data_IF_968744827056
#
_entry.id   IF_968744827056
#
_cell.length_a   1.000
_cell.length_b   1.000
_cell.length_c   1.000
_cell.angle_alpha   90.00
_cell.angle_beta   90.00
_cell.angle_gamma   90.00
#
_symmetry.space_group_name_H-M   'P 1'
#
loop_
_entity.id
_entity.type
_entity.pdbx_description
1 polymer ?
#
# COMPACT_ATOMS: atom_id res chain seq x y z
N UNK A 1 44.14 49.10 -5.01
CA UNK A 1 43.22 48.48 -5.16
C UNK A 1 42.31 47.79 -4.68
N UNK A 2 41.53 47.60 -4.37
CA UNK A 2 40.78 46.68 -3.33
C UNK A 2 39.94 45.74 -4.23
N UNK A 3 40.18 44.52 -4.40
CA UNK A 3 39.48 43.09 -4.64
C UNK A 3 38.60 42.69 -3.93
N UNK A 4 37.33 42.69 -3.52
CA UNK A 4 36.13 42.25 -2.64
C UNK A 4 36.34 40.58 -3.09
N UNK A 5 36.87 39.79 -2.43
CA UNK A 5 36.66 38.57 -2.84
C UNK A 5 34.99 37.93 -1.75
N UNK A 6 34.09 37.81 -2.84
CA UNK A 6 32.57 37.13 -1.86
C UNK A 6 32.70 36.07 -2.16
N UNK A 7 32.43 35.13 -1.29
CA UNK A 7 32.18 34.08 -0.54
C UNK A 7 30.73 33.67 -0.99
N UNK A 8 30.72 33.11 -2.39
CA UNK A 8 29.34 32.02 -3.09
C UNK A 8 29.43 31.64 -1.38
N UNK A 9 28.26 31.67 -0.70
CA UNK A 9 27.04 30.26 0.09
C UNK A 9 26.57 29.80 -0.85
N UNK A 10 27.48 28.33 -0.88
CA UNK A 10 26.87 27.14 -1.42
C UNK A 10 25.37 26.81 -0.53
N UNK A 11 24.39 27.78 -0.95
CA UNK A 11 22.98 27.57 -0.41
C UNK A 11 22.68 25.94 -1.40
N UNK A 12 22.85 24.87 -0.63
CA UNK A 12 22.78 23.16 -0.68
C UNK A 12 21.21 23.51 0.01
N UNK A 13 20.34 23.72 -1.24
CA UNK A 13 18.69 23.45 -0.49
C UNK A 13 18.77 21.85 0.18
N UNK A 14 19.04 22.17 1.19
CA UNK A 14 18.22 21.38 2.36
C UNK A 14 16.98 21.18 1.81
N UNK A 15 16.20 20.49 1.51
CA UNK A 15 15.00 19.41 0.92
C UNK A 15 14.60 18.98 2.44
N UNK A 16 14.39 19.79 3.58
CA UNK A 16 13.34 18.95 4.84
C UNK A 16 12.12 18.48 3.81
N UNK A 17 11.42 16.90 4.46
CA UNK A 17 10.59 16.49 4.31
C UNK A 17 9.31 17.36 4.81
N UNK A 18 8.52 17.88 5.16
CA UNK A 18 7.41 18.50 5.27
C UNK A 18 5.91 17.28 5.66
N UNK A 19 6.03 17.35 7.01
CA UNK A 19 4.71 16.56 6.75
C UNK A 19 3.36 17.61 7.52
N UNK A 20 2.15 17.17 7.25
CA UNK A 20 0.70 17.96 7.50
C UNK A 20 -0.04 17.17 8.16
N UNK A 21 -0.25 17.60 9.50
CA UNK A 21 -1.61 16.53 10.13
C UNK A 21 -2.86 17.19 10.79
N UNK A 22 -3.69 16.94 10.23
CA UNK A 22 -5.55 17.27 10.54
C UNK A 22 -5.78 16.34 11.11
N UNK A 23 -6.69 16.81 12.05
CA UNK A 23 -6.31 17.58 12.58
C UNK A 23 -5.30 18.29 13.58
N UNK A 24 -4.76 19.23 13.70
CA UNK A 24 -3.17 19.75 13.86
C UNK A 24 -2.76 19.13 15.20
N UNK A 25 -2.00 18.39 15.25
CA UNK A 25 -1.36 17.39 16.91
C UNK A 25 0.18 18.43 16.98
N UNK A 26 0.11 18.60 19.27
CA UNK A 26 1.26 19.39 19.12
C UNK A 26 2.12 18.58 19.22
N UNK A 27 3.23 18.71 18.18
CA UNK A 27 4.47 18.30 17.39
C UNK A 27 5.35 19.39 17.89
N UNK A 28 6.69 18.51 18.19
CA UNK A 28 8.16 19.81 17.85
C UNK A 28 8.40 20.25 16.62
N UNK A 29 8.70 21.56 16.13
CA UNK A 29 8.41 21.80 14.35
C UNK A 29 9.59 20.76 14.23
N UNK A 30 10.94 20.57 14.34
CA UNK A 30 11.53 19.50 13.86
C UNK A 30 11.88 18.06 14.06
N UNK A 31 11.77 16.82 13.84
CA UNK A 31 12.00 15.38 14.41
C UNK A 31 13.14 14.73 14.01
N UNK A 32 13.68 14.00 14.04
CA UNK A 32 14.19 12.79 13.41
C UNK A 32 13.09 11.78 12.70
N UNK A 33 13.89 10.70 11.88
CA UNK A 33 13.03 10.14 11.00
C UNK A 33 11.87 9.32 12.13
N UNK A 34 13.16 8.48 13.07
CA UNK A 34 12.08 7.66 13.75
C UNK A 34 10.92 8.36 14.76
N UNK A 35 11.47 9.62 14.87
CA UNK A 35 10.18 10.44 16.06
C UNK A 35 9.37 10.78 15.03
N UNK A 36 9.68 11.30 13.69
CA UNK A 36 8.29 11.86 13.12
C UNK A 36 7.43 10.34 12.67
N UNK A 37 7.99 9.22 12.67
CA UNK A 37 7.55 7.71 11.81
C UNK A 37 6.40 7.36 13.07
N UNK A 38 6.80 7.45 14.55
CA UNK A 38 6.17 7.55 15.77
C UNK A 38 5.19 8.66 16.14
N UNK A 39 5.32 10.22 15.53
CA UNK A 39 3.76 10.98 15.68
C UNK A 39 3.07 10.36 14.06
N UNK A 40 3.65 10.16 13.32
CA UNK A 40 2.71 9.68 12.12
C UNK A 40 1.96 8.18 12.30
N UNK A 41 2.25 7.35 12.99
CA UNK A 41 1.59 6.24 13.27
C UNK A 41 0.82 6.76 14.57
N UNK A 42 1.14 7.15 15.73
CA UNK A 42 0.00 7.73 16.90
C UNK A 42 -1.02 8.46 16.50
N UNK A 43 -0.55 9.20 15.04
CA UNK A 43 -2.15 10.25 14.20
C UNK A 43 -2.69 9.48 13.85
N UNK A 44 -2.42 8.36 13.26
CA UNK A 44 -3.44 7.54 12.22
C UNK A 44 -3.90 6.11 12.78
N UNK A 45 -3.70 6.11 14.38
CA UNK A 45 -4.17 5.05 15.42
C UNK A 45 -2.82 4.29 15.00
N UNK A 46 -1.86 3.73 14.26
CA UNK A 46 -0.85 2.63 13.76
C UNK A 46 0.35 2.67 14.65
N UNK A 47 0.35 3.17 16.37
CA UNK A 47 1.32 3.03 17.06
C UNK A 47 1.77 1.90 17.29
N UNK A 48 1.38 0.86 17.21
CA UNK A 48 1.29 -0.71 17.48
C UNK A 48 2.43 -1.17 17.44
N UNK A 49 2.86 -0.75 16.28
CA UNK A 49 3.77 -1.19 15.26
C UNK A 49 5.38 0.36 15.38
N UNK A 50 5.15 0.43 16.40
CA UNK A 50 6.49 1.71 16.65
C UNK A 50 7.16 0.89 18.15
N UNK A 51 8.37 1.08 18.04
CA UNK A 51 9.13 0.74 18.94
C UNK A 51 9.03 0.86 20.10
N UNK A 52 8.60 2.54 20.25
CA UNK A 52 9.06 3.37 21.84
C UNK A 52 7.23 4.01 21.32
N UNK A 53 6.66 4.60 22.59
CA UNK A 53 6.43 6.12 22.49
C UNK A 53 7.07 7.50 22.35
N UNK A 54 6.75 8.14 21.34
CA UNK A 54 7.63 9.13 21.09
C UNK A 54 8.10 10.20 22.11
N UNK A 55 7.33 10.66 23.14
CA UNK A 55 7.15 11.25 24.22
C UNK A 55 7.37 10.03 25.96
N UNK A 56 7.91 10.71 26.49
CA UNK A 56 8.21 9.80 27.76
C UNK A 56 7.32 10.43 28.84
N UNK A 57 5.95 10.22 28.86
CA UNK A 57 4.97 10.46 29.87
C UNK A 57 3.26 10.66 29.66
N UNK A 58 2.89 9.74 28.55
CA UNK A 58 1.95 10.10 27.85
C UNK A 58 1.67 8.31 27.97
N UNK A 59 1.64 7.68 29.22
CA UNK A 59 0.96 6.31 28.85
C UNK A 59 -0.62 6.14 28.78
N UNK A 60 -1.80 6.96 27.41
CA UNK A 60 -2.89 6.72 27.27
C UNK A 60 -3.08 5.06 26.99
N UNK A 61 -3.81 4.42 28.03
CA UNK A 61 -4.46 3.28 27.85
C UNK A 61 -5.63 3.62 26.66
N UNK A 62 -4.74 3.30 25.31
CA UNK A 62 -5.86 2.97 23.77
C UNK A 62 -6.33 1.34 23.97
N UNK A 63 -7.47 2.29 24.75
CA UNK A 63 -8.63 1.17 24.74
C UNK A 63 -9.13 1.81 23.24
N UNK A 64 -9.49 1.25 22.27
CA UNK A 64 -10.40 1.04 21.15
C UNK A 64 -10.58 2.85 20.83
N UNK A 65 -9.92 3.71 19.99
CA UNK A 65 -10.38 4.91 19.43
C UNK A 65 -11.14 4.25 18.16
N UNK A 66 -12.44 3.72 18.29
CA UNK A 66 -13.22 3.42 17.01
C UNK A 66 -14.03 4.12 16.71
N UNK A 67 -14.15 4.53 15.04
CA UNK A 67 -14.66 4.92 14.53
C UNK A 67 -14.12 6.28 13.75
N UNK A 68 -12.80 6.08 13.41
CA UNK A 68 -11.98 7.39 12.81
C UNK A 68 -11.17 6.93 12.02
N UNK A 69 -11.54 7.70 10.71
CA UNK A 69 -11.46 7.44 8.77
C UNK A 69 -9.63 8.16 8.82
N UNK A 70 -8.73 7.21 8.81
CA UNK A 70 -7.16 7.36 8.40
C UNK A 70 -7.05 7.97 7.24
N UNK A 71 -6.01 8.41 6.63
CA UNK A 71 -6.17 8.67 5.25
C UNK A 71 -4.62 9.52 5.08
N UNK A 72 -3.70 8.82 4.27
CA UNK A 72 -2.62 9.10 4.14
C UNK A 72 -1.93 9.66 2.90
N UNK A 73 -1.65 10.91 2.87
CA UNK A 73 -1.17 11.00 1.29
C UNK A 73 0.12 11.79 0.78
N UNK A 74 0.91 11.14 0.09
CA UNK A 74 2.52 11.48 -0.47
C UNK A 74 2.08 12.70 -1.09
N UNK A 75 2.29 13.62 -1.66
CA UNK A 75 2.72 14.81 -2.63
C UNK A 75 3.86 15.35 -3.16
N UNK A 76 4.33 15.60 -3.84
CA UNK A 76 5.81 16.06 -4.56
C UNK A 76 5.99 17.78 -3.80
N UNK A 77 7.29 17.51 -3.68
CA UNK A 77 7.61 19.01 -2.65
C UNK A 77 7.22 19.81 -3.30
N UNK A 78 7.46 20.31 -4.50
CA UNK A 78 7.00 21.26 -5.91
C UNK A 78 5.63 21.48 -5.85
N UNK A 79 4.32 21.02 -5.56
CA UNK A 79 3.38 21.10 -5.72
C UNK A 79 2.30 20.89 -4.30
N UNK A 80 3.34 20.95 -3.60
CA UNK A 80 2.14 20.77 -2.05
C UNK A 80 1.95 22.38 -1.69
N UNK A 81 2.95 23.18 -2.24
CA UNK A 81 1.97 24.97 -1.73
C UNK A 81 0.87 25.33 -2.89
N UNK A 82 0.61 24.20 -4.08
CA UNK A 82 -0.53 25.01 -4.74
C UNK A 82 -1.57 23.99 -4.40
N UNK A 83 -1.66 22.76 -3.76
CA UNK A 83 -2.25 21.79 -3.54
C UNK A 83 -2.61 21.61 -2.30
N UNK A 84 -1.93 22.08 -0.87
CA UNK A 84 -2.14 22.05 0.33
C UNK A 84 -3.32 23.41 0.90
N UNK A 85 -4.62 23.26 1.43
CA UNK A 85 -5.42 24.35 1.47
C UNK A 85 -4.83 24.75 2.86
N UNK A 86 -5.42 26.59 2.56
CA UNK A 86 -4.82 27.80 3.87
C UNK A 86 -5.18 27.39 5.33
N UNK A 87 -6.13 25.81 5.57
CA UNK A 87 -6.41 25.38 7.05
C UNK A 87 -5.64 24.68 7.32
N UNK A 88 -4.73 24.13 6.37
CA UNK A 88 -3.38 23.08 7.12
C UNK A 88 -2.53 23.51 6.06
N UNK A 89 -2.07 24.84 6.02
CA UNK A 89 -0.92 25.03 5.17
C UNK A 89 0.45 25.79 5.90
N UNK A 90 0.44 25.47 7.29
CA UNK A 90 1.30 25.46 8.69
C UNK A 90 1.57 24.09 8.82
N UNK A 91 2.72 23.48 7.92
CA UNK A 91 3.19 22.35 8.59
C UNK A 91 3.67 22.21 9.92
N UNK A 92 2.90 20.76 10.13
CA UNK A 92 3.03 20.37 11.81
C UNK A 92 4.77 20.15 12.06
N UNK A 93 5.33 19.50 11.56
CA UNK A 93 6.80 19.09 11.54
C UNK A 93 7.44 18.59 10.46
N UNK A 94 8.96 19.49 10.31
CA UNK A 94 9.79 18.92 9.52
C UNK A 94 10.89 17.56 9.69
N UNK A 95 10.72 16.96 8.73
CA UNK A 95 12.22 16.05 9.34
C UNK A 95 13.88 16.14 8.88
N UNK A 96 14.40 15.94 10.23
CA UNK A 96 16.04 17.06 9.63
C UNK A 96 16.96 15.86 9.61
N UNK A 97 16.75 14.70 9.01
CA UNK A 97 17.45 14.57 7.90
C UNK A 97 17.71 13.51 6.84
N UNK A 98 18.56 13.55 5.79
CA UNK A 98 18.64 13.02 4.46
C UNK A 98 17.92 11.58 4.37
N UNK A 99 16.26 12.19 4.71
CA UNK A 99 15.75 10.78 3.52
C UNK A 99 15.84 10.30 2.52
N UNK A 100 16.60 8.67 2.21
CA UNK A 100 16.43 8.78 0.88
C UNK A 100 15.26 8.57 0.16
N UNK A 101 14.88 8.60 -1.25
CA UNK A 101 13.77 8.94 -1.85
C UNK A 101 13.43 6.90 -1.57
N UNK A 102 14.26 6.38 -1.20
CA UNK A 102 13.93 4.59 -1.37
C UNK A 102 12.94 4.69 0.01
N UNK A 103 13.28 5.39 0.86
CA UNK A 103 12.06 5.12 2.82
C UNK A 103 11.09 5.87 2.54
N UNK A 104 11.13 6.67 1.37
CA UNK A 104 9.64 7.61 1.05
C UNK A 104 8.86 7.00 0.00
N UNK A 105 9.54 5.73 -0.89
CA UNK A 105 8.60 5.45 -2.08
C UNK A 105 7.82 3.71 -0.82
N UNK A 106 8.66 3.30 -0.09
CA UNK A 106 7.73 2.23 1.16
C UNK A 106 6.91 2.94 2.14
N UNK A 107 7.05 4.23 2.39
CA UNK A 107 5.79 4.70 3.22
C UNK A 107 4.46 4.21 2.84
N UNK A 108 3.62 4.85 1.54
CA UNK A 108 2.45 4.08 1.72
C UNK A 108 2.46 3.02 1.80
N UNK A 109 3.02 1.50 0.86
CA UNK A 109 2.94 0.09 1.41
C UNK A 109 3.22 -0.16 2.73
N UNK A 110 4.19 0.47 3.71
CA UNK A 110 4.35 -0.19 4.63
C UNK A 110 3.06 0.17 5.67
N UNK A 111 2.39 1.72 5.81
CA UNK A 111 1.48 2.29 6.42
C UNK A 111 0.03 1.36 5.74
N UNK A 112 -0.15 0.91 4.54
CA UNK A 112 -1.26 0.12 3.88
C UNK A 112 -1.32 -0.97 5.30
N UNK A 113 -0.38 -1.98 4.70
CA UNK A 113 0.23 -3.21 5.71
C UNK A 113 -0.20 -3.01 7.13
N UNK A 114 0.41 -2.04 8.10
CA UNK A 114 -0.18 -1.52 9.24
C UNK A 114 -1.41 -1.68 9.41
N UNK A 115 -2.07 -0.78 8.75
CA UNK A 115 -3.50 -0.71 8.84
C UNK A 115 -4.46 -1.67 8.22
N UNK A 116 -4.23 -2.80 7.61
CA UNK A 116 -4.82 -4.26 8.13
C UNK A 116 -4.88 -5.24 8.89
N UNK A 117 -3.95 -4.42 9.90
CA UNK A 117 -3.95 -5.13 11.38
C UNK A 117 -4.81 -4.43 12.03
N UNK A 118 -4.97 -3.21 11.77
CA UNK A 118 -5.86 -2.30 12.63
C UNK A 118 -7.40 -1.86 12.60
N UNK A 119 -7.58 -1.39 11.47
CA UNK A 119 -8.94 -1.00 10.51
C UNK A 119 -9.39 -2.22 9.79
N UNK A 120 -11.13 -1.92 9.83
CA UNK A 120 -12.18 -3.13 9.70
C UNK A 120 -12.04 -3.23 8.29
N UNK A 121 -11.41 -1.32 7.41
CA UNK A 121 -11.61 -2.00 6.05
C UNK A 121 -10.33 -0.99 5.31
N UNK A 122 -9.47 -1.40 5.15
CA UNK A 122 -8.46 -0.71 4.07
C UNK A 122 -8.74 -0.66 2.65
N UNK A 123 -8.51 0.88 2.06
CA UNK A 123 -9.14 0.78 0.61
C UNK A 123 -8.06 0.55 -0.15
N UNK A 124 -8.10 -0.17 -1.31
CA UNK A 124 -7.14 -1.15 -2.09
C UNK A 124 -7.63 -0.82 -3.32
N UNK A 125 -7.68 0.44 -4.35
CA UNK A 125 -7.64 0.22 -5.62
C UNK A 125 -6.51 0.64 -6.38
N UNK A 126 -6.23 0.18 -6.79
CA UNK A 126 -4.91 0.13 -8.02
C UNK A 126 -4.56 1.49 -8.84
N UNK A 127 -4.29 2.10 -8.53
CA UNK A 127 -4.14 3.82 -9.11
C UNK A 127 -3.61 2.91 -10.55
N UNK A 128 -3.82 4.04 -11.55
CA UNK A 128 -3.23 3.96 -13.32
C UNK A 128 -2.41 5.04 -12.65
N UNK A 129 -1.18 5.18 -13.72
CA UNK A 129 -0.49 6.16 -13.91
C UNK A 129 -1.32 7.73 -14.59
N UNK A 130 -2.34 7.76 -13.77
CA UNK A 130 -2.68 9.14 -14.45
C UNK A 130 -3.32 9.47 -13.21
N UNK A 131 -2.82 10.74 -12.64
CA UNK A 131 -2.94 10.82 -11.63
C UNK A 131 -4.83 11.82 -10.89
N UNK A 132 -5.60 11.71 -12.26
CA UNK A 132 -6.79 12.20 -12.79
C UNK A 132 -7.63 10.88 -11.98
N UNK A 133 -7.38 9.36 -12.10
CA UNK A 133 -7.74 8.56 -11.57
C UNK A 133 -7.57 8.87 -10.00
N UNK A 134 -6.10 8.99 -9.35
CA UNK A 134 -6.11 8.91 -8.03
C UNK A 134 -7.10 9.82 -7.54
N UNK A 135 -7.34 11.24 -7.91
CA UNK A 135 -8.15 11.80 -6.86
C UNK A 135 -9.55 11.46 -7.13
N UNK A 136 -10.21 10.73 -8.16
CA UNK A 136 -11.00 10.04 -8.49
C UNK A 136 -11.25 8.85 -7.25
N UNK A 137 -10.31 7.85 -7.08
CA UNK A 137 -10.39 6.33 -5.96
C UNK A 137 -10.28 7.58 -4.49
N UNK A 138 -9.16 8.46 -4.33
CA UNK A 138 -10.05 9.58 -3.17
C UNK A 138 -11.12 10.29 -2.92
N UNK A 139 -11.98 10.34 -4.29
CA UNK A 139 -13.49 11.00 -3.71
C UNK A 139 -13.82 9.89 -3.80
N UNK A 140 -13.83 8.99 -4.26
CA UNK A 140 -14.32 7.48 -4.25
C UNK A 140 -14.60 7.23 -2.49
N UNK A 141 -13.23 6.93 -2.09
CA UNK A 141 -12.77 6.67 -0.84
C UNK A 141 -13.15 7.52 0.42
N UNK A 142 -13.61 8.88 -0.02
CA UNK A 142 -14.84 9.69 0.96
C UNK A 142 -16.00 9.84 1.03
N UNK A 143 -16.42 9.71 0.08
CA UNK A 143 -17.64 9.34 -0.24
C UNK A 143 -18.68 8.43 -0.56
N UNK A 144 -17.91 6.97 -0.78
CA UNK A 144 -18.48 5.72 -0.87
C UNK A 144 -19.31 5.32 0.79
N UNK A 145 -19.45 4.72 0.36
CA UNK A 145 -20.51 3.71 1.66
C UNK A 145 -19.78 2.70 2.04
N UNK A 146 -18.68 2.75 2.76
CA UNK A 146 -17.65 2.48 3.70
C UNK A 146 -17.90 2.41 5.02
N UNK A 147 -17.53 1.22 5.70
CA UNK A 147 -17.33 1.43 7.32
C UNK A 147 -16.49 2.61 7.70
N UNK A 148 -16.92 3.24 8.70
CA UNK A 148 -15.92 4.17 9.44
C UNK A 148 -15.01 4.48 9.96
N UNK A 149 -14.74 3.15 10.37
CA UNK A 149 -13.58 2.34 11.05
C UNK A 149 -12.87 2.34 9.46
N UNK A 150 -12.08 3.17 8.80
CA UNK A 150 -11.60 2.97 7.66
C UNK A 150 -9.79 3.99 7.34
N UNK A 151 -9.19 3.04 6.49
CA UNK A 151 -7.60 3.63 6.20
C UNK A 151 -7.46 3.59 4.59
N UNK A 152 -6.98 4.73 4.20
CA UNK A 152 -6.86 4.98 2.75
C UNK A 152 -5.45 5.48 2.52
N UNK A 153 -5.10 5.14 1.54
CA UNK A 153 -3.49 5.57 1.07
C UNK A 153 -3.36 6.11 -0.12
N UNK A 154 -3.16 7.50 -0.77
CA UNK A 154 -2.58 7.34 -2.23
C UNK A 154 -1.67 8.38 -2.37
N UNK A 155 -1.45 8.00 -3.94
CA UNK A 155 0.21 8.58 -4.17
C UNK A 155 -0.56 9.73 -5.17
N UNK A 156 -0.02 10.96 -4.64
CA UNK A 156 0.18 12.33 -5.60
C UNK A 156 1.30 13.07 -5.97
N UNK A 157 2.63 12.46 -5.71
CA UNK A 157 4.13 12.83 -6.23
C UNK A 157 3.83 13.13 -7.85
N UNK A 158 3.13 12.48 -8.86
CA UNK A 158 2.85 12.53 -9.94
C UNK A 158 2.01 13.30 -10.73
N UNK A 159 1.37 14.38 -10.30
CA UNK A 159 -0.28 15.14 -11.05
C UNK A 159 0.19 16.17 -11.72
N UNK A 160 -0.74 15.61 -12.88
CA UNK A 160 -1.19 16.85 -13.79
C UNK A 160 -1.55 18.07 -13.42
N UNK A 161 -1.33 18.95 -14.35
CA UNK A 161 -1.56 20.55 -13.49
C UNK A 161 -3.32 20.37 -13.16
N UNK A 162 -4.50 19.86 -14.17
CA UNK A 162 -5.75 19.84 -14.18
C UNK A 162 -5.86 19.63 -12.58
N UNK A 163 -5.27 18.54 -12.38
CA UNK A 163 -5.69 17.10 -11.29
C UNK A 163 -5.27 18.04 -9.34
N UNK A 164 -4.41 18.99 -9.22
CA UNK A 164 -3.99 19.83 -8.75
C UNK A 164 -4.97 20.78 -8.05
N UNK A 165 -5.84 21.24 -9.19
CA UNK A 165 -7.51 22.37 -8.74
C UNK A 165 -8.31 21.22 -8.15
N UNK A 166 -8.27 19.89 -8.75
CA UNK A 166 -9.63 18.78 -7.77
C UNK A 166 -9.16 18.37 -6.94
N UNK A 167 -7.72 18.25 -6.38
CA UNK A 167 -7.18 17.36 -5.06
C UNK A 167 -7.46 18.64 -4.43
N UNK A 168 -7.04 19.97 -4.35
CA UNK A 168 -7.17 21.08 -3.61
C UNK A 168 -8.65 21.06 -2.92
N UNK A 169 -9.60 21.08 -3.85
CA UNK A 169 -11.11 20.93 -3.55
C UNK A 169 -11.07 19.54 -2.91
N UNK A 170 -10.77 18.60 -2.59
CA UNK A 170 -10.98 17.54 -1.93
C UNK A 170 -10.00 17.79 -0.68
N UNK A 171 -9.04 18.33 -0.70
CA UNK A 171 -8.42 18.56 0.78
C UNK A 171 -9.35 19.81 1.39
N UNK A 172 -9.74 20.84 0.45
CA UNK A 172 -10.11 21.51 1.75
C UNK A 172 -11.56 20.88 2.08
N UNK A 173 -12.47 19.97 1.80
CA UNK A 173 -13.38 19.51 1.97
C UNK A 173 -12.97 18.88 2.98
N UNK A 174 -12.21 17.61 3.11
CA UNK A 174 -11.47 17.09 4.22
C UNK A 174 -10.87 17.89 5.18
N UNK A 175 -10.41 18.67 5.45
CA UNK A 175 -9.64 19.67 5.96
C UNK A 175 -10.93 20.24 7.21
N UNK A 176 -12.21 20.37 6.59
CA UNK A 176 -13.73 20.51 7.27
C UNK A 176 -14.16 19.55 8.32
N UNK A 177 -13.89 18.52 8.22
CA UNK A 177 -14.28 17.25 8.62
C UNK A 177 -13.24 16.60 9.64
N UNK A 178 -14.06 16.56 11.01
CA UNK A 178 -13.46 16.35 12.30
C UNK A 178 -13.36 14.71 12.67
N UNK A 179 -13.78 14.14 11.67
CA UNK A 179 -14.02 12.65 11.62
C UNK A 179 -12.94 11.94 10.93
N UNK A 180 -11.79 12.51 10.38
CA UNK A 180 -10.71 12.34 9.20
C UNK A 180 -9.81 12.56 9.96
N UNK A 181 -8.54 12.12 9.83
CA UNK A 181 -7.44 12.03 10.30
C UNK A 181 -6.44 11.88 9.04
N UNK A 182 -6.50 13.13 8.68
CA UNK A 182 -5.64 13.23 7.56
C UNK A 182 -3.75 13.59 7.96
N UNK A 183 -2.98 12.86 7.00
CA UNK A 183 -1.42 12.92 7.04
C UNK A 183 -1.13 13.38 5.76
N UNK A 184 -0.37 14.34 4.77
CA UNK A 184 0.01 14.47 4.31
C UNK A 184 1.70 14.62 4.43
N UNK A 185 2.47 13.66 3.72
CA UNK A 185 3.61 14.03 3.54
C UNK A 185 4.71 14.12 2.23
N UNK A 186 5.47 15.38 2.21
CA UNK A 186 6.09 15.90 0.66
C UNK A 186 7.24 14.98 0.49
N UNK A 187 7.37 14.54 -0.54
CA UNK A 187 8.35 13.51 -1.27
C UNK A 187 9.08 14.70 -2.12
N UNK A 188 10.68 14.72 -1.91
CA UNK A 188 11.59 15.50 -2.73
C UNK A 188 11.85 14.79 -4.14
N UNK A 189 11.44 15.63 -5.28
CA UNK A 189 11.76 15.01 -6.38
C UNK A 189 13.17 14.60 -6.86
N UNK A 190 13.48 13.66 -6.37
CA UNK A 190 15.01 13.08 -7.02
C UNK A 190 15.13 13.98 -8.74
N UNK A 191 16.18 15.19 -8.63
CA UNK A 191 16.60 15.49 -9.83
C UNK A 191 16.91 14.50 -11.09
N UNK A 192 16.03 14.51 -11.95
CA UNK A 192 16.48 13.85 -13.41
C UNK A 192 17.69 13.32 -13.62
N UNK A 193 17.85 11.74 -13.42
CA UNK A 193 18.85 11.07 -14.07
C UNK A 193 17.41 10.31 -14.99
N UNK A 194 16.76 10.22 -16.34
CA UNK A 194 15.95 9.30 -16.87
C UNK A 194 16.39 7.78 -16.73
N UNK A 195 16.16 6.74 -16.64
CA UNK A 195 15.63 5.73 -16.73
C UNK A 195 14.01 5.60 -16.90
N UNK A 196 13.92 5.26 -17.88
CA UNK A 196 12.39 5.00 -18.28
C UNK A 196 12.59 3.64 -18.07
N UNK A 197 11.65 3.79 -17.01
CA UNK A 197 11.58 2.24 -16.52
C UNK A 197 10.51 1.68 -17.78
N UNK A 198 10.94 1.31 -18.82
CA UNK A 198 10.52 0.35 -19.84
C UNK A 198 9.51 -0.88 -19.09
N UNK A 199 8.06 -0.50 -18.63
CA UNK A 199 7.62 -2.03 -18.50
C UNK A 199 7.64 -2.78 -19.69
N UNK A 200 8.74 -3.57 -19.97
CA UNK A 200 9.17 -4.55 -20.53
C UNK A 200 8.10 -5.78 -20.38
N UNK A 201 6.56 -5.66 -20.89
CA UNK A 201 5.78 -6.79 -21.09
C UNK A 201 6.77 -8.17 -22.09
N UNK A 202 7.23 -9.08 -21.04
CA UNK A 202 7.69 -10.08 -21.42
C UNK A 202 6.69 -10.79 -22.49
N UNK A 203 6.86 -10.73 -23.35
CA UNK A 203 6.37 -11.34 -25.14
C UNK A 203 6.88 -13.02 -24.38
N UNK A 204 6.23 -13.85 -24.62
CA UNK A 204 6.63 -15.29 -24.65
C UNK A 204 7.98 -15.88 -25.96
N UNK A 205 9.06 -16.55 -25.60
CA UNK A 205 9.69 -16.59 -26.88
C UNK A 205 9.66 -18.34 -26.30
N UNK A 206 9.20 -19.20 -27.64
CA UNK A 206 8.76 -20.43 -27.27
C UNK A 206 9.74 -21.37 -27.64
N UNK A 207 9.50 -22.34 -26.57
CA UNK A 207 10.46 -23.53 -26.38
C UNK A 207 11.87 -23.61 -27.12
N UNK A 208 12.44 -24.83 -26.34
CA UNK A 208 12.56 -25.75 -25.68
C UNK A 208 14.18 -26.20 -25.07
N UNK A 209 14.62 -25.95 -24.29
CA UNK A 209 16.03 -26.74 -23.65
C UNK A 209 15.74 -27.08 -21.68
N UNK A 210 16.05 -27.68 -21.32
CA UNK A 210 15.34 -28.80 -20.01
C UNK A 210 16.08 -27.58 -18.89
N UNK A 211 14.54 -27.92 -17.69
CA UNK A 211 15.23 -26.78 -16.84
C UNK A 211 16.46 -27.39 -16.07
N UNK A 212 17.34 -26.19 -15.77
CA UNK A 212 17.83 -26.56 -14.52
C UNK A 212 17.10 -26.59 -13.20
N UNK A 213 17.49 -27.48 -12.12
CA UNK A 213 16.99 -27.82 -11.07
C UNK A 213 16.41 -26.35 -10.08
N UNK A 214 15.06 -26.54 -9.19
CA UNK A 214 14.46 -25.31 -8.71
C UNK A 214 15.02 -24.85 -7.73
N UNK A 215 16.10 -23.64 -8.24
CA UNK A 215 16.04 -22.62 -6.94
C UNK A 215 15.27 -21.60 -6.11
N UNK A 216 14.58 -21.98 -5.17
CA UNK A 216 14.06 -21.68 -4.30
C UNK A 216 13.72 -20.28 -4.76
N UNK A 217 12.09 -19.46 -4.61
CA UNK A 217 11.92 -18.55 -5.47
C UNK A 217 12.22 -17.14 -4.44
N UNK A 218 13.18 -15.96 -4.82
CA UNK A 218 13.19 -14.98 -4.25
C UNK A 218 12.00 -14.40 -3.78
N UNK A 219 12.04 -13.95 -2.75
CA UNK A 219 10.44 -12.82 -2.55
C UNK A 219 11.38 -11.47 -2.24
N UNK A 220 10.13 -10.91 -3.24
CA UNK A 220 10.16 -9.38 -3.17
C UNK A 220 10.19 -8.54 -2.61
N UNK A 221 11.59 -7.50 -2.17
CA UNK A 221 11.33 -6.32 -2.02
C UNK A 221 10.23 -5.67 -1.19
N UNK A 222 10.45 -5.46 -0.35
CA UNK A 222 10.29 -3.88 0.95
C UNK A 222 11.12 -3.92 2.17
N UNK A 223 11.71 -3.08 1.68
CA UNK A 223 12.98 -2.36 2.75
C UNK A 223 11.99 -1.61 3.79
N UNK A 224 11.70 -2.41 5.16
CA UNK A 224 11.82 -1.59 6.30
C UNK A 224 11.91 -3.21 7.47
N UNK A 225 12.23 -4.62 6.96
CA UNK A 225 11.62 -5.94 7.14
C UNK A 225 12.68 -6.30 7.70
N UNK A 226 13.90 -5.80 7.64
CA UNK A 226 14.85 -7.07 7.70
C UNK A 226 16.35 -6.19 8.73
N UNK A 227 16.70 -7.05 9.73
CA UNK A 227 18.31 -7.00 10.82
C UNK A 227 19.22 -6.51 10.32
N UNK A 228 19.97 -5.92 10.92
CA UNK A 228 21.18 -5.74 10.90
C UNK A 228 22.40 -6.49 10.89
N UNK A 229 21.60 -7.57 11.85
CA UNK A 229 22.66 -8.82 12.29
C UNK A 229 22.01 -10.22 12.16
N UNK A 230 22.81 -11.30 11.89
CA UNK A 230 22.45 -12.36 11.90
C UNK A 230 21.37 -12.79 13.61
N UNK A 231 22.21 -12.12 14.48
CA UNK A 231 21.93 -12.49 16.02
C UNK A 231 20.63 -11.91 16.29
N UNK A 232 20.35 -10.40 15.94
CA UNK A 232 19.18 -9.91 15.85
C UNK A 232 17.97 -10.74 15.19
N UNK A 233 18.23 -11.02 14.16
CA UNK A 233 17.36 -11.73 13.03
C UNK A 233 16.64 -12.84 13.91
N UNK A 234 17.79 -13.39 14.74
CA UNK A 234 17.41 -15.37 15.45
C UNK A 234 16.57 -14.58 16.65
N UNK A 235 16.91 -13.66 17.48
CA UNK A 235 16.36 -12.92 18.74
C UNK A 235 14.94 -12.45 18.30
N UNK A 236 14.73 -11.71 17.84
CA UNK A 236 13.29 -11.10 17.04
C UNK A 236 12.72 -12.25 16.58
N UNK A 237 13.07 -13.52 15.69
CA UNK A 237 12.41 -14.39 14.84
C UNK A 237 12.16 -15.25 15.18
N UNK A 238 12.19 -15.44 17.00
CA UNK A 238 12.78 -16.63 17.51
C UNK A 238 13.70 -17.68 16.52
N UNK A 239 14.67 -17.33 16.15
CA UNK A 239 15.14 -18.54 14.88
C UNK A 239 14.17 -18.78 13.77
N UNK A 240 13.50 -17.73 13.39
CA UNK A 240 12.29 -18.10 12.53
C UNK A 240 11.93 -19.37 12.47
N UNK A 241 10.76 -18.87 14.06
CA UNK A 241 10.12 -19.93 14.89
C UNK A 241 10.57 -21.30 14.78
N UNK A 242 11.70 -21.89 14.25
CA UNK A 242 11.99 -23.48 14.35
C UNK A 242 11.84 -23.99 12.97
N UNK A 243 11.47 -22.90 12.03
CA UNK A 243 10.71 -23.25 10.65
C UNK A 243 12.04 -22.39 9.28
N UNK A 244 12.40 -22.15 9.71
CA UNK A 244 14.18 -21.26 8.79
C UNK A 244 15.32 -21.24 9.42
N UNK A 245 16.01 -20.31 8.54
CA UNK A 245 16.93 -19.74 9.16
C UNK A 245 17.36 -18.36 8.55
N UNK A 246 17.91 -17.56 9.10
CA UNK A 246 18.20 -16.38 8.95
C UNK A 246 19.40 -15.64 8.32
N UNK A 247 19.11 -15.85 6.62
CA UNK A 247 20.14 -15.59 5.59
C UNK A 247 20.27 -14.02 5.32
N UNK A 248 21.54 -13.74 5.14
CA UNK A 248 21.94 -12.44 4.68
C UNK A 248 21.56 -12.24 2.71
N UNK A 249 20.43 -10.99 2.82
CA UNK A 249 19.84 -10.74 1.53
C UNK A 249 21.38 -9.68 1.18
N UNK A 250 21.62 -9.24 0.21
CA UNK A 250 22.08 -8.09 -0.35
C UNK A 250 21.43 -7.26 -1.18
N UNK A 251 21.02 -6.12 -0.49
CA UNK A 251 19.99 -5.42 -1.66
C UNK A 251 20.77 -3.81 -1.72
N UNK A 252 20.82 -2.96 -2.63
CA UNK A 252 21.33 -1.78 -3.00
C UNK A 252 22.50 -1.81 -2.14
N UNK A 253 23.34 -2.77 -1.85
CA UNK A 253 24.93 -2.52 -1.23
C UNK A 253 25.14 -2.79 -0.13
N UNK A 254 23.76 -2.84 0.57
CA UNK A 254 23.85 -3.08 1.81
C UNK A 254 23.08 -4.69 2.61
N UNK A 255 24.02 -5.32 3.17
CA UNK A 255 23.68 -6.36 4.02
C UNK A 255 22.40 -6.74 5.13
N UNK A 256 21.74 -6.99 4.63
CA UNK A 256 20.21 -7.09 5.37
C UNK A 256 19.94 -8.89 6.17
N UNK A 257 19.53 -8.48 6.40
CA UNK A 257 18.89 -10.37 7.33
C UNK A 257 17.80 -10.85 7.51
N UNK A 258 17.20 -11.37 6.62
CA UNK A 258 15.67 -12.17 6.72
C UNK A 258 15.59 -13.90 6.68
N UNK A 259 14.48 -13.86 7.30
CA UNK A 259 14.24 -15.33 7.42
C UNK A 259 13.98 -15.95 6.00
N UNK A 260 14.47 -17.31 5.63
CA UNK A 260 14.38 -18.30 5.10
C UNK A 260 13.24 -18.91 4.92
N UNK A 261 12.03 -19.51 4.83
CA UNK A 261 11.41 -20.49 5.80
C UNK A 261 11.82 -21.97 4.85
N UNK A 262 11.85 -22.77 5.49
CA UNK A 262 12.18 -24.05 5.20
C UNK A 262 10.91 -25.14 4.98
N UNK A 263 10.86 -26.12 4.31
CA UNK A 263 9.43 -27.14 4.80
C UNK A 263 9.71 -28.07 5.71
N UNK A 264 8.62 -28.15 6.59
CA UNK A 264 9.04 -29.12 8.08
C UNK A 264 8.23 -30.56 7.59
N UNK A 265 8.26 -31.61 8.25
CA UNK A 265 8.17 -32.86 8.30
C UNK A 265 7.18 -32.85 9.07
N UNK A 266 5.96 -33.07 9.64
CA UNK A 266 5.04 -33.12 10.31
C UNK A 266 5.19 -34.81 10.58
N UNK A 267 4.60 -35.56 11.98
CA UNK A 267 4.77 -36.74 12.59
C UNK A 267 4.30 -37.92 11.58
N UNK A 268 3.39 -37.15 10.59
CA UNK A 268 2.46 -37.97 9.71
C UNK A 268 3.12 -38.31 7.88
N UNK A 269 4.13 -37.66 8.23
CA UNK A 269 5.08 -37.54 7.02
C UNK A 269 4.96 -36.71 6.16
N UNK A 270 4.09 -35.97 6.65
CA UNK A 270 3.23 -34.99 5.33
C UNK A 270 4.42 -33.58 5.42
N UNK A 271 4.79 -33.03 4.72
CA UNK A 271 5.67 -31.52 4.22
C UNK A 271 4.34 -30.21 3.77
N UNK A 272 5.19 -29.53 5.27
CA UNK A 272 4.22 -28.46 5.37
C UNK A 272 5.16 -27.43 5.21
N UNK A 273 4.77 -26.38 3.70
CA UNK A 273 5.51 -25.43 3.98
C UNK A 273 4.77 -23.66 4.31
N UNK A 274 5.94 -23.39 4.99
CA UNK A 274 6.01 -21.81 5.64
C UNK A 274 6.50 -20.67 4.89
N UNK A 275 5.28 -19.85 5.33
CA UNK A 275 5.46 -18.49 5.17
C UNK A 275 5.39 -17.27 6.53
N UNK A 276 5.30 -15.99 5.75
CA UNK A 276 5.16 -14.96 6.54
C UNK A 276 6.72 -14.83 7.42
N UNK A 277 6.98 -13.41 7.94
CA UNK A 277 8.35 -13.06 8.39
C UNK A 277 9.45 -13.26 8.59
N UNK A 278 8.90 -14.53 10.28
CA UNK A 278 9.23 -15.18 10.49
C UNK A 278 8.67 -17.08 10.61
N UNK A 279 8.54 -17.01 9.72
CA UNK A 279 7.73 -18.21 9.28
C UNK A 279 7.04 -18.86 10.03
N UNK A 280 6.06 -17.72 10.51
CA UNK A 280 5.07 -18.22 11.51
C UNK A 280 3.20 -18.83 10.90
N UNK A 281 3.33 -18.23 9.59
CA UNK A 281 1.94 -18.79 9.03
C UNK A 281 2.71 -19.86 7.98
N UNK A 282 1.52 -20.87 7.72
CA UNK A 282 1.14 -21.71 7.38
C UNK A 282 1.15 -21.93 5.47
N UNK A 283 1.89 -22.13 4.14
CA UNK A 283 1.50 -22.13 3.21
C UNK A 283 0.56 -22.95 3.05
N UNK A 284 -0.37 -22.61 3.17
CA UNK A 284 -1.77 -23.49 2.41
C UNK A 284 -2.79 -22.40 1.12
N UNK A 285 -1.66 -21.84 0.40
CA UNK A 285 -2.22 -20.99 -0.81
C UNK A 285 -2.77 -21.60 -1.86
N UNK A 286 -1.90 -22.66 -2.34
CA UNK A 286 -1.57 -23.37 -3.45
C UNK A 286 -3.02 -24.73 -3.53
N UNK A 287 -3.45 -25.08 -2.74
CA UNK A 287 -4.38 -26.15 -2.54
C UNK A 287 -5.64 -25.72 -2.97
N UNK A 288 -5.96 -24.46 -1.68
CA UNK A 288 -6.96 -23.94 -1.19
C UNK A 288 -8.12 -23.11 -2.26
N UNK A 289 -6.72 -22.49 -3.48
CA UNK A 289 -7.16 -21.57 -4.72
C UNK A 289 -7.59 -22.60 -5.68
N UNK A 290 -7.06 -23.59 -5.55
CA UNK A 290 -7.59 -24.66 -7.13
C UNK A 290 -8.89 -25.47 -6.37
N UNK A 291 -9.17 -25.33 -5.06
CA UNK A 291 -10.37 -26.18 -4.61
C UNK A 291 -11.51 -25.10 -4.89
N UNK A 292 -11.68 -23.95 -4.61
CA UNK A 292 -12.31 -22.98 -4.05
C UNK A 292 -12.72 -22.52 -5.63
N UNK A 293 -11.76 -22.04 -6.29
CA UNK A 293 -11.48 -21.88 -7.67
C UNK A 293 -12.58 -22.80 -8.38
N UNK A 294 -11.94 -23.92 -8.46
CA UNK A 294 -12.60 -25.13 -9.08
C UNK A 294 -14.31 -25.18 -8.75
N UNK A 295 -14.35 -24.79 -7.81
CA UNK A 295 -15.89 -25.06 -7.16
C UNK A 295 -16.95 -24.43 -7.69
N UNK A 296 -16.38 -22.81 -7.97
CA UNK A 296 -16.83 -21.58 -7.99
C UNK A 296 -16.85 -21.80 -9.35
N UNK A 297 -16.47 -21.89 -10.16
CA UNK A 297 -16.56 -22.81 -11.62
C UNK A 297 -17.52 -23.50 -12.10
N UNK A 298 -17.50 -24.50 -11.35
CA UNK A 298 -18.72 -25.70 -11.79
C UNK A 298 -19.96 -24.98 -11.83
N UNK A 299 -20.29 -24.27 -10.37
CA UNK A 299 -21.44 -23.36 -9.94
C UNK A 299 -21.98 -22.75 -11.38
N UNK A 300 -21.32 -21.71 -11.91
CA UNK A 300 -21.46 -20.96 -12.79
C UNK A 300 -21.31 -21.61 -13.42
N UNK A 301 -20.88 -23.38 -13.92
CA UNK A 301 -21.20 -23.45 -15.70
C UNK A 301 -22.20 -24.24 -15.41
N UNK A 302 -22.88 -24.66 -14.42
CA UNK A 302 -24.41 -25.50 -14.26
C UNK A 302 -24.99 -24.42 -14.07
N UNK A 303 -25.00 -23.35 -13.01
CA UNK A 303 -26.25 -22.41 -13.00
C UNK A 303 -26.54 -21.88 -14.50
N UNK A 304 -25.33 -21.49 -15.53
CA UNK A 304 -25.13 -21.07 -16.84
C UNK A 304 -25.93 -21.92 -17.90
N UNK A 305 -25.44 -23.13 -17.55
CA UNK A 305 -26.22 -24.17 -18.87
C UNK A 305 -27.72 -24.14 -18.22
N UNK A 306 -28.34 -24.14 -16.77
CA UNK A 306 -29.56 -24.12 -16.51
C UNK A 306 -30.43 -23.43 -16.97
N UNK A 307 -30.13 -21.69 -16.79
CA UNK A 307 -30.17 -20.60 -17.67
C UNK A 307 -30.54 -20.25 -18.80
N UNK A 308 -29.46 -21.11 -19.90
CA UNK A 308 -29.23 -21.11 -21.35
C UNK A 308 -30.30 -22.20 -21.73
N UNK A 309 -30.70 -23.04 -20.88
CA UNK A 309 -31.81 -24.07 -21.42
C UNK A 309 -33.23 -23.34 -20.64
N UNK A 310 -32.96 -22.82 -19.91
CA UNK A 310 -34.33 -22.40 -19.69
C UNK A 310 -35.04 -20.79 -20.60
N UNK A 311 -33.86 -19.94 -20.97
CA UNK A 311 -33.79 -18.93 -21.78
C UNK A 311 -34.60 -19.94 -23.26
N UNK A 312 -34.36 -20.84 -23.65
CA UNK A 312 -34.82 -21.39 -25.01
C UNK A 312 -36.25 -22.45 -24.91
N UNK A 313 -36.39 -22.25 -23.52
CA UNK A 313 -37.79 -23.21 -23.24
C UNK A 313 -38.63 -21.79 -23.44
N UNK A 314 -38.17 -20.53 -23.26
CA UNK A 314 -39.55 -19.75 -23.17
C UNK A 314 -39.98 -18.74 -24.57
N UNK A 315 -39.52 -19.31 -25.61
CA UNK A 315 -39.35 -18.90 -26.92
C UNK A 315 -40.79 -19.36 -27.00
N UNK A 316 -41.75 -18.33 -27.78
CA UNK A 316 -42.93 -18.72 -28.01
C UNK A 316 -42.99 -19.19 -29.20
N UNK A 317 -43.04 -20.57 -29.86
CA UNK A 317 -43.19 -21.22 -30.63
C UNK A 317 -44.73 -19.86 -31.47
N UNK A 318 -44.05 -19.93 -32.52
CA UNK A 318 -44.15 -18.25 -33.95
C UNK A 318 -46.02 -19.06 -34.12
N UNK A 319 -46.64 -18.67 -34.01
CA UNK A 319 -48.70 -18.86 -34.09
C UNK A 319 -48.31 -19.09 -35.71
N UNK A 320 -47.84 -20.46 -36.62
CA UNK A 320 -48.38 -20.74 -37.79
C UNK A 320 -49.11 -22.13 -38.16
N UNK A 321 -49.69 -22.55 -36.63
CA UNK A 321 -50.24 -23.88 -36.48
C UNK A 321 -51.93 -23.74 -36.62
N UNK A 322 -52.66 -22.46 -36.46
CA UNK A 322 -53.80 -22.34 -36.18
C UNK A 322 -54.51 -21.62 -37.19
N UNK A 323 -54.41 -21.45 -37.99
CA UNK A 323 -54.70 -21.00 -39.72
C UNK A 323 -55.44 -21.88 -40.16
N UNK A 324 -56.45 -22.97 -39.50
CA UNK A 324 -57.29 -23.85 -40.52
C UNK A 324 -58.45 -24.48 -40.19
N UNK A 325 -59.54 -23.55 -39.95
CA UNK A 325 -60.92 -23.43 -40.10
C UNK A 325 -61.87 -22.05 -39.62
N UNK A 326 -62.10 -21.65 -41.04
CA UNK A 326 -63.19 -20.92 -40.92
C UNK A 326 -63.52 -20.45 -42.62
N UNK A 327 -64.52 -21.19 -43.19
CA UNK A 327 -65.69 -20.64 -44.21
C UNK A 327 -65.30 -19.76 -44.85
N UNK A 328 -65.89 -20.38 -46.66
CA UNK A 328 -66.44 -19.69 -47.31
C UNK A 328 -67.51 -20.19 -48.58
N UNK A 329 -68.67 -20.14 -48.26
CA UNK A 329 -69.75 -19.85 -49.22
C UNK A 329 -69.96 -21.04 -50.23
#
# INVERSE_FOLDING_TARGET
MKGLLIPLLLTGLCQAVRVYLHPDTHAPPRLSASKAGAVLSKHLALERFEDATPFVGEQELLVGAGLNTGLLLTVSSEDVLEVVPASIRSHSFSISSHSTHDSLSSLIPAYTDRAQHVYSYVYDKSGSDHGLQEVANLKDFVHGDYTPDRFGAFDFTSLSKDAHHALRKMLDELSARSDIKLAIVTVPSAHHHGHKHHDRRQQPPQSPLPPPLPRPAEPIDSISTCYTSAEACGNATSTCSGHGECVSASKAGKTCFVCACSATTDLKGRKQHWAGRACERKDVSGPFVLLAGTTVALLLLVGGSVALLSAVGDAELPQILTGGSSHSR
#
